data_IF_005906256073
#
_entry.id   IF_005906256073
#
_cell.length_a   1.000
_cell.length_b   1.000
_cell.length_c   1.000
_cell.angle_alpha   90.00
_cell.angle_beta   90.00
_cell.angle_gamma   90.00
#
_symmetry.space_group_name_H-M   'P 1'
#
loop_
_entity.id
_entity.type
_entity.pdbx_description
1 polymer ?
#
# COMPACT_ATOMS: atom_id res chain seq x y z
N UNK A 1 2.69 -15.11 5.66
CA UNK A 1 1.37 -14.67 6.01
C UNK A 1 1.06 -13.65 6.02
N UNK A 2 -0.41 -14.14 5.41
CA UNK A 2 -1.47 -12.75 4.73
C UNK A 2 -1.70 -12.18 5.77
N UNK A 3 -1.76 -10.27 5.87
CA UNK A 3 -2.25 -9.43 6.25
C UNK A 3 -3.26 -8.93 5.03
N UNK A 4 -4.70 -8.99 5.88
CA UNK A 4 -5.61 -8.60 5.34
C UNK A 4 -5.37 -7.31 4.51
N UNK A 5 -5.45 -6.13 3.68
CA UNK A 5 -5.26 -4.83 3.33
C UNK A 5 -6.06 -4.34 2.96
N UNK A 6 -6.76 -3.32 4.02
CA UNK A 6 -8.02 -2.38 3.64
C UNK A 6 -7.71 -1.47 2.78
N UNK A 7 -8.94 -0.80 1.88
CA UNK A 7 -8.73 0.45 2.26
C UNK A 7 -8.99 1.43 3.11
N UNK A 8 -8.33 2.16 3.40
CA UNK A 8 -8.37 3.15 4.90
C UNK A 8 -9.79 3.68 4.71
N UNK A 9 -10.50 4.21 3.79
CA UNK A 9 -11.64 5.01 4.03
C UNK A 9 -12.87 4.08 4.12
N UNK A 10 -13.33 3.27 3.22
CA UNK A 10 -14.19 2.42 3.13
C UNK A 10 -14.12 0.97 3.74
N UNK A 11 -12.73 0.51 4.69
CA UNK A 11 -12.55 -0.78 4.92
C UNK A 11 -12.63 -2.24 3.73
N UNK A 12 -13.01 -1.76 2.70
CA UNK A 12 -12.99 -2.92 1.36
C UNK A 12 -11.92 -3.25 1.31
N UNK A 13 -11.85 -4.37 1.13
CA UNK A 13 -10.62 -5.65 1.04
C UNK A 13 -9.86 -5.17 -0.58
N UNK A 14 -8.77 -5.17 -0.45
CA UNK A 14 -7.72 -4.33 -1.23
C UNK A 14 -6.53 -5.42 -1.13
N UNK A 15 -6.53 -6.47 -0.90
CA UNK A 15 -5.45 -7.51 -0.68
C UNK A 15 -5.05 -8.35 -1.82
N UNK A 16 -5.38 -8.03 -2.71
CA UNK A 16 -5.79 -8.94 -4.24
C UNK A 16 -4.15 -7.76 -5.17
N UNK A 17 -4.63 -6.66 -4.60
CA UNK A 17 -3.00 -5.62 -5.10
C UNK A 17 -1.20 -5.50 -4.35
N UNK A 18 -1.41 -6.74 -3.19
CA UNK A 18 -0.38 -7.01 -3.16
C UNK A 18 0.36 -8.42 -3.48
N UNK A 19 1.87 -8.40 -4.14
CA UNK A 19 2.69 -9.04 -4.03
C UNK A 19 3.88 -9.20 -3.12
N UNK A 20 3.68 -10.80 -2.80
CA UNK A 20 4.58 -10.81 -1.42
C UNK A 20 6.15 -11.20 -1.68
N UNK A 21 5.71 -11.43 -2.86
CA UNK A 21 7.13 -12.31 -3.07
C UNK A 21 7.91 -10.97 -4.45
N UNK A 22 7.49 -10.34 -4.54
CA UNK A 22 7.98 -8.87 -5.21
C UNK A 22 7.09 -8.31 -4.45
N UNK A 23 7.78 -7.66 -3.22
CA UNK A 23 7.17 -6.09 -2.51
C UNK A 23 7.13 -4.88 -3.10
N UNK A 24 6.21 -4.11 -3.77
CA UNK A 24 6.12 -2.65 -4.39
C UNK A 24 5.72 -1.63 -3.94
N UNK A 25 5.54 -0.50 -3.80
CA UNK A 25 5.35 0.52 -3.56
C UNK A 25 4.44 1.19 -5.07
N UNK A 26 3.11 1.37 -4.89
CA UNK A 26 1.90 1.86 -6.51
C UNK A 26 1.30 2.48 -5.82
N UNK A 27 0.59 3.42 -6.91
CA UNK A 27 -0.45 3.72 -6.74
C UNK A 27 -2.03 3.25 -7.06
N UNK A 28 -2.97 2.98 -6.40
CA UNK A 28 -3.93 2.45 -6.84
C UNK A 28 -5.59 3.37 -6.42
N UNK A 29 -6.47 2.82 -7.45
CA UNK A 29 -7.75 3.86 -7.05
C UNK A 29 -8.63 2.47 -6.33
N UNK A 30 -9.43 2.89 -5.18
CA UNK A 30 -10.04 2.11 -4.37
C UNK A 30 -11.53 2.24 -5.62
N UNK A 31 -11.78 0.54 -6.04
CA UNK A 31 -13.28 0.91 -6.76
C UNK A 31 -13.99 0.68 -5.76
N UNK A 32 -14.00 0.45 -4.96
CA UNK A 32 -15.49 0.98 -4.41
C UNK A 32 -15.56 2.96 -3.91
N UNK A 33 -14.81 3.05 -3.19
CA UNK A 33 -14.72 4.46 -3.00
C UNK A 33 -14.49 5.25 -4.01
N UNK A 34 -13.64 5.06 -4.80
CA UNK A 34 -12.34 5.94 -6.02
C UNK A 34 -11.80 6.60 -5.30
N UNK A 35 -11.74 6.13 -3.88
CA UNK A 35 -10.36 6.94 -3.19
C UNK A 35 -9.05 7.02 -3.70
N UNK A 36 -8.16 7.73 -4.19
CA UNK A 36 -6.83 7.37 -4.38
C UNK A 36 -5.87 7.11 -3.28
N UNK A 37 -5.17 5.86 -3.23
CA UNK A 37 -4.43 5.51 -2.60
C UNK A 37 -2.68 5.07 -2.88
N UNK A 38 -2.06 5.19 -1.91
CA UNK A 38 -0.97 4.66 -2.45
C UNK A 38 -0.16 3.69 -1.61
N UNK A 39 0.21 2.23 -2.41
CA UNK A 39 0.39 1.08 -1.28
C UNK A 39 1.84 1.35 -1.01
N UNK A 40 2.01 0.76 0.73
CA UNK A 40 2.89 1.20 1.16
C UNK A 40 3.43 -0.74 2.02
N UNK A 41 5.14 -0.78 2.29
CA UNK A 41 5.09 -1.40 2.62
C UNK A 41 6.48 -1.59 3.30
N UNK A 42 6.92 -2.36 4.19
CA UNK A 42 8.14 -2.25 5.09
C UNK A 42 8.40 -3.87 5.25
N UNK A 43 9.41 -4.38 5.38
CA UNK A 43 10.19 -5.60 6.28
C UNK A 43 11.11 -5.38 7.52
N UNK A 44 10.76 -6.30 8.33
CA UNK A 44 11.49 -6.10 9.66
C UNK A 44 11.80 -7.68 9.89
N UNK A 45 12.97 -7.98 10.62
CA UNK A 45 12.83 -8.84 10.66
C UNK A 45 12.43 -9.50 12.63
N UNK A 46 11.42 -10.40 12.08
CA UNK A 46 11.52 -10.81 13.91
C UNK A 46 12.33 -11.73 14.57
N UNK A 47 13.09 -11.33 15.41
CA UNK A 47 14.02 -12.31 16.37
C UNK A 47 13.68 -13.66 16.63
N UNK A 48 12.16 -13.70 17.63
CA UNK A 48 11.82 -14.63 17.88
C UNK A 48 11.10 -15.64 17.29
N UNK A 49 9.97 -15.17 15.80
CA UNK A 49 10.52 -16.52 14.82
C UNK A 49 11.65 -16.79 14.24
N UNK A 50 12.86 -15.83 13.99
CA UNK A 50 13.89 -15.84 12.84
C UNK A 50 13.86 -15.92 11.70
N UNK A 51 12.71 -14.41 11.46
CA UNK A 51 12.22 -15.12 9.67
C UNK A 51 11.71 -13.38 9.52
N UNK A 52 11.55 -13.75 8.17
CA UNK A 52 11.54 -11.71 7.63
C UNK A 52 10.22 -11.77 7.92
N UNK A 53 9.80 -10.32 8.37
CA UNK A 53 8.03 -10.33 7.99
C UNK A 53 7.86 -8.66 7.33
N UNK A 54 7.20 -8.92 6.30
CA UNK A 54 6.72 -7.94 5.19
C UNK A 54 5.33 -7.37 5.75
N UNK A 55 5.22 -5.74 6.43
CA UNK A 55 3.94 -5.92 6.03
C UNK A 55 3.45 -4.74 5.61
N UNK A 56 1.93 -4.87 4.79
CA UNK A 56 1.82 -3.97 3.62
C UNK A 56 1.09 -3.08 3.83
N UNK A 57 0.25 -1.74 3.57
CA UNK A 57 -0.70 -0.85 3.87
C UNK A 57 -0.77 0.19 2.82
N UNK A 58 -2.57 0.73 3.21
CA UNK A 58 -2.79 1.76 2.03
C UNK A 58 -2.97 2.93 2.74
N UNK A 59 -2.01 3.91 2.22
CA UNK A 59 -2.37 5.30 2.29
C UNK A 59 -3.32 6.22 1.38
N UNK A 60 -4.04 7.07 1.97
CA UNK A 60 -4.70 8.39 1.19
C UNK A 60 -4.08 9.16 0.73
N UNK A 61 -4.05 9.33 -1.11
CA UNK A 61 -2.92 10.04 -1.38
C UNK A 61 -4.07 11.64 -1.02
N UNK A 62 -3.18 12.41 -0.08
CA UNK A 62 -3.22 14.03 -0.13
C UNK A 62 -3.18 14.86 -1.36
N UNK A 63 -3.98 15.96 -1.84
CA UNK A 63 -4.42 16.50 -2.79
C UNK A 63 -2.80 17.23 -3.27
N UNK A 64 -1.77 17.48 -2.20
CA UNK A 64 -0.82 18.33 -2.24
C UNK A 64 0.08 17.21 -3.51
N UNK A 65 0.40 16.26 -3.02
CA UNK A 65 1.39 15.76 -4.35
C UNK A 65 1.60 15.61 -5.61
N UNK A 66 0.15 16.12 -6.05
CA UNK A 66 0.12 16.44 -7.76
C UNK A 66 0.87 17.49 -8.20
N UNK A 67 1.61 17.90 -7.76
CA UNK A 67 2.57 19.37 -8.08
C UNK A 67 3.76 19.01 -7.92
N UNK A 68 4.51 17.39 -7.92
CA UNK A 68 5.69 16.83 -8.02
C UNK A 68 5.86 16.24 -9.40
N UNK A 69 5.00 16.10 -10.24
CA UNK A 69 4.67 15.05 -11.33
C UNK A 69 4.82 16.06 -12.78
N UNK A 70 4.58 17.52 -12.41
CA UNK A 70 4.43 18.58 -13.95
C UNK A 70 5.87 19.51 -13.90
N UNK A 71 7.02 19.29 -13.22
CA UNK A 71 8.31 20.24 -13.06
C UNK A 71 8.97 19.07 -14.06
N UNK A 72 8.97 18.86 -15.01
CA UNK A 72 9.87 17.63 -16.15
C UNK A 72 9.04 18.36 -17.67
N UNK A 73 8.91 19.45 -17.13
CA UNK A 73 8.67 20.06 -18.96
C UNK A 73 9.02 21.21 -18.99
#
# INVERSE_FOLDING_TARGET
>A
MFYYVCCPVCNQDLSHFVDADEPKEMFAVCTHCQTPLRLKYSTYWDKDMGAEVIFFWFEKVEKDQERLGKKLS
#
